data_IF_473851940807
#
_entry.id   IF_473851940807
#
_cell.length_a   1.000
_cell.length_b   1.000
_cell.length_c   1.000
_cell.angle_alpha   90.00
_cell.angle_beta   90.00
_cell.angle_gamma   90.00
#
_symmetry.space_group_name_H-M   'P 1'
#
loop_
_entity.id
_entity.type
_entity.pdbx_description
1 polymer ?
#
# COMPACT_ATOMS: atom_id res chain seq x y z
N UNK A 1 26.53 9.67 -2.86
CA UNK A 1 25.47 8.42 -2.57
C UNK A 1 24.36 7.58 -3.51
N UNK A 2 25.52 6.71 -3.78
CA UNK A 2 25.04 5.72 -5.11
C UNK A 2 23.46 5.47 -4.97
N UNK A 3 22.71 5.51 -5.34
CA UNK A 3 21.29 5.64 -5.74
C UNK A 3 21.14 3.64 -6.03
N UNK A 4 20.60 3.24 -5.27
CA UNK A 4 20.58 1.94 -5.50
C UNK A 4 18.98 1.93 -6.19
N UNK A 5 18.81 0.79 -7.29
CA UNK A 5 17.36 0.50 -7.81
C UNK A 5 16.57 0.18 -6.85
N UNK A 6 15.56 0.84 -6.42
CA UNK A 6 14.64 -0.25 -5.23
C UNK A 6 14.06 -1.06 -6.02
N UNK A 7 14.60 -2.18 -5.08
CA UNK A 7 14.23 -4.35 -5.28
C UNK A 7 12.54 -4.55 -5.02
N UNK A 8 11.74 -5.35 -5.61
CA UNK A 8 10.56 -5.70 -5.07
C UNK A 8 11.11 -7.09 -4.71
N UNK A 9 10.85 -7.20 -3.69
CA UNK A 9 11.31 -8.66 -2.58
C UNK A 9 10.54 -9.82 -2.11
N UNK A 10 10.37 -10.34 -2.87
CA UNK A 10 10.03 -11.53 -1.88
C UNK A 10 9.75 -11.90 -0.60
N UNK A 11 11.04 -12.06 0.11
CA UNK A 11 11.45 -12.50 1.30
C UNK A 11 12.23 -11.41 1.97
N UNK A 12 11.61 -11.61 3.19
CA UNK A 12 12.76 -11.10 4.55
C UNK A 12 13.94 -11.40 4.26
N UNK A 13 15.31 -11.47 4.53
CA UNK A 13 16.34 -12.17 4.56
C UNK A 13 17.30 -12.34 6.21
N UNK A 14 16.60 -13.13 6.54
CA UNK A 14 16.79 -13.06 8.31
C UNK A 14 18.30 -13.14 8.53
N UNK A 15 19.27 -14.08 7.80
CA UNK A 15 20.59 -13.87 8.06
C UNK A 15 21.65 -12.84 7.36
N UNK A 16 20.81 -12.01 6.72
CA UNK A 16 21.27 -10.61 6.68
C UNK A 16 20.88 -9.19 7.78
N UNK A 17 19.77 -9.50 8.72
CA UNK A 17 18.96 -8.65 9.50
C UNK A 17 20.65 -8.61 10.94
N UNK A 18 20.97 -8.01 10.86
CA UNK A 18 22.08 -7.38 12.12
C UNK A 18 21.20 -7.18 13.22
N UNK A 19 19.68 -6.76 13.53
CA UNK A 19 18.91 -6.27 14.72
C UNK A 19 19.15 -5.12 14.38
N UNK A 20 19.81 -3.81 14.41
CA UNK A 20 20.00 -2.46 14.33
C UNK A 20 18.86 -2.13 14.41
N UNK A 21 17.90 -2.29 14.27
CA UNK A 21 16.38 -1.49 14.76
C UNK A 21 16.23 -0.14 13.72
N UNK A 22 17.18 0.34 12.49
CA UNK A 22 17.28 0.91 12.07
C UNK A 22 15.59 1.63 11.01
N UNK A 23 14.99 0.20 10.51
CA UNK A 23 14.22 0.09 10.03
C UNK A 23 12.80 0.84 10.56
N UNK A 24 12.77 0.99 11.84
CA UNK A 24 11.64 1.72 12.69
C UNK A 24 12.24 2.51 13.45
N UNK A 25 13.26 2.92 13.54
CA UNK A 25 14.06 4.28 14.33
C UNK A 25 14.15 5.34 12.96
N UNK A 26 14.40 5.29 12.24
CA UNK A 26 14.30 6.18 10.89
C UNK A 26 12.97 5.59 10.04
N UNK A 27 12.51 5.59 10.79
CA UNK A 27 10.90 5.16 9.62
C UNK A 27 10.54 6.66 10.01
N UNK A 28 9.86 7.09 8.70
CA UNK A 28 9.62 8.66 8.77
C UNK A 28 8.13 8.58 9.24
N UNK A 29 6.95 7.33 9.58
CA UNK A 29 6.72 7.49 10.45
C UNK A 29 6.85 6.90 12.21
N UNK A 30 7.35 6.42 11.98
CA UNK A 30 7.14 5.81 13.76
C UNK A 30 8.28 6.48 14.21
N UNK A 31 9.55 6.50 14.15
CA UNK A 31 10.74 7.44 14.55
C UNK A 31 11.15 6.55 15.80
N UNK A 32 11.35 5.43 16.09
CA UNK A 32 11.35 4.53 17.33
C UNK A 32 12.88 5.22 17.92
N UNK A 33 12.78 5.77 19.16
CA UNK A 33 14.05 5.48 19.92
C UNK A 33 14.87 4.07 19.50
N UNK A 34 15.95 4.21 19.03
CA UNK A 34 16.89 3.21 19.00
C UNK A 34 16.70 1.54 19.54
N UNK A 35 17.16 1.89 21.03
CA UNK A 35 16.90 0.96 22.12
C UNK A 35 15.54 0.12 21.46
N UNK A 36 14.34 0.73 21.60
CA UNK A 36 12.77 0.57 21.23
C UNK A 36 13.23 -0.65 19.99
N UNK A 37 13.41 0.18 19.22
CA UNK A 37 13.67 -0.42 17.27
C UNK A 37 14.02 -1.50 17.13
N UNK A 38 15.67 -1.60 18.26
CA UNK A 38 15.71 -3.10 18.27
C UNK A 38 15.21 -4.37 18.91
N UNK A 39 14.59 -3.47 20.27
CA UNK A 39 14.00 -4.97 21.07
C UNK A 39 13.01 -5.29 19.83
N UNK A 40 11.59 -4.35 19.36
CA UNK A 40 10.68 -4.29 18.32
C UNK A 40 11.01 -4.82 17.19
N UNK A 41 12.28 -5.04 16.69
CA UNK A 41 12.79 -5.69 15.20
C UNK A 41 12.79 -7.40 15.67
N UNK A 42 13.22 -7.27 17.39
CA UNK A 42 13.63 -9.24 17.33
C UNK A 42 12.22 -9.61 17.63
N UNK A 43 10.96 -8.62 18.62
CA UNK A 43 10.18 -9.28 19.00
C UNK A 43 9.17 -9.40 17.62
N UNK A 44 9.56 -8.99 16.37
CA UNK A 44 8.90 -9.13 14.98
C UNK A 44 9.45 -10.09 14.57
N UNK A 45 10.61 -10.49 14.25
CA UNK A 45 11.16 -11.57 13.73
C UNK A 45 10.75 -12.76 14.87
N UNK A 46 11.16 -13.07 15.67
CA UNK A 46 10.86 -14.19 16.82
C UNK A 46 9.31 -14.55 17.03
N UNK A 47 8.65 -13.80 16.88
CA UNK A 47 7.00 -14.09 17.21
C UNK A 47 5.71 -13.61 16.43
N UNK A 48 6.20 -12.79 15.08
CA UNK A 48 5.48 -12.40 14.49
C UNK A 48 4.65 -11.07 14.86
N UNK A 49 4.83 -10.44 16.34
CA UNK A 49 4.05 -9.75 17.28
C UNK A 49 4.72 -8.96 17.79
N UNK A 50 4.23 -7.33 17.12
CA UNK A 50 5.18 -5.96 17.65
C UNK A 50 4.00 -4.85 17.56
N UNK A 51 4.47 -3.75 18.33
CA UNK A 51 3.36 -2.39 18.39
C UNK A 51 3.76 -2.11 17.12
N UNK A 52 5.15 -2.24 16.09
CA UNK A 52 5.03 -1.44 14.93
C UNK A 52 3.80 -2.30 13.94
N UNK A 53 3.75 -3.25 13.85
CA UNK A 53 2.27 -3.94 12.83
C UNK A 53 1.03 -2.69 13.33
N UNK A 54 0.50 -1.89 14.17
CA UNK A 54 -0.23 -1.22 14.35
C UNK A 54 0.27 0.35 14.07
N UNK A 55 1.73 0.68 14.05
CA UNK A 55 1.68 2.06 13.39
C UNK A 55 2.27 1.85 12.48
N UNK A 56 2.89 0.91 11.51
CA UNK A 56 3.40 0.96 9.76
C UNK A 56 2.18 1.48 8.98
N UNK A 57 3.01 2.00 7.68
CA UNK A 57 1.95 2.71 6.97
C UNK A 57 2.20 2.02 5.70
N UNK A 58 2.91 0.94 5.46
CA UNK A 58 3.65 -0.23 4.20
C UNK A 58 3.88 0.97 3.51
N UNK A 59 4.86 2.04 3.46
CA UNK A 59 5.46 3.12 2.69
C UNK A 59 6.75 2.05 2.16
N UNK A 60 7.07 1.51 2.51
CA UNK A 60 8.49 0.36 2.26
C UNK A 60 9.79 1.36 2.67
N UNK A 61 9.59 2.33 3.11
CA UNK A 61 10.87 3.10 3.00
C UNK A 61 12.26 2.47 4.15
N UNK A 62 11.33 1.39 4.62
CA UNK A 62 12.48 0.22 5.18
C UNK A 62 13.48 -0.15 5.01
N UNK A 63 12.86 -0.61 3.46
CA UNK A 63 13.92 -1.58 2.85
C UNK A 63 15.13 -0.22 2.09
N UNK A 64 15.17 0.64 2.13
CA UNK A 64 16.17 1.78 1.56
C UNK A 64 16.75 1.76 2.51
N UNK A 65 15.99 2.24 4.10
CA UNK A 65 16.75 2.19 5.08
C UNK A 65 17.57 1.27 5.63
N UNK A 66 17.69 0.18 5.68
CA UNK A 66 18.21 -1.16 5.94
C UNK A 66 19.37 -1.38 5.08
N UNK A 67 20.64 -1.29 6.24
CA UNK A 67 21.71 -1.07 5.46
C UNK A 67 22.36 -2.85 4.82
N UNK A 68 21.63 -3.29 4.99
CA UNK A 68 21.90 -5.28 4.87
C UNK A 68 21.19 -5.36 3.73
N UNK A 69 20.25 -4.81 3.26
CA UNK A 69 19.32 -5.24 2.19
C UNK A 69 18.43 -6.56 2.85
N UNK A 70 17.97 -6.25 3.74
CA UNK A 70 17.22 -7.42 4.78
C UNK A 70 15.45 -7.38 4.20
N UNK A 71 15.59 -6.45 3.36
CA UNK A 71 13.62 -6.29 3.08
C UNK A 71 13.00 -6.26 4.32
N UNK A 72 12.92 -5.82 5.40
CA UNK A 72 12.20 -5.53 6.56
C UNK A 72 10.70 -5.45 6.10
N UNK A 73 10.59 -5.00 5.03
CA UNK A 73 8.56 -4.58 4.88
C UNK A 73 8.18 -5.41 4.51
N UNK A 74 8.79 -6.55 3.97
CA UNK A 74 8.18 -8.14 3.96
C UNK A 74 8.46 -8.63 4.98
N UNK A 75 8.67 -8.52 5.75
CA UNK A 75 8.39 -9.26 7.06
C UNK A 75 7.39 -8.97 7.26
N UNK A 76 7.23 -7.63 7.58
CA UNK A 76 5.25 -7.13 8.19
C UNK A 76 4.63 -6.94 7.39
N UNK A 77 4.79 -7.35 6.22
CA UNK A 77 3.70 -7.42 5.21
C UNK A 77 3.08 -9.03 5.73
N UNK A 78 4.18 -10.09 5.85
CA UNK A 78 3.59 -11.68 6.17
C UNK A 78 3.44 -11.95 7.40
N UNK A 79 3.77 -10.58 8.20
CA UNK A 79 3.39 -10.63 9.93
C UNK A 79 2.00 -10.34 9.63
N UNK A 80 1.47 -9.28 9.37
CA UNK A 80 0.11 -8.51 9.05
C UNK A 80 -0.88 -9.50 8.04
N UNK A 81 -0.39 -10.66 6.89
CA UNK A 81 -0.81 -12.23 6.34
C UNK A 81 -0.97 -12.76 7.93
N UNK A 82 -0.41 -13.03 8.65
CA UNK A 82 -0.63 -14.33 9.35
C UNK A 82 -1.62 -13.34 10.29
N UNK A 83 -1.44 -12.59 11.12
CA UNK A 83 -2.30 -11.63 11.83
C UNK A 83 -3.80 -11.81 11.14
N UNK A 84 -3.90 -11.48 9.91
CA UNK A 84 -4.97 -11.54 9.20
C UNK A 84 -5.65 -12.86 8.84
N UNK A 85 -5.19 -14.05 8.97
CA UNK A 85 -5.36 -15.31 8.38
C UNK A 85 -6.04 -15.66 9.85
N UNK A 86 -5.53 -15.44 11.11
CA UNK A 86 -6.48 -15.59 12.48
C UNK A 86 -7.17 -14.82 13.05
N UNK A 87 -7.26 -13.23 12.73
CA UNK A 87 -7.93 -12.27 13.61
C UNK A 87 -9.46 -12.09 12.36
N UNK A 88 -8.89 -11.85 11.50
CA UNK A 88 -9.67 -11.34 9.95
C UNK A 88 -9.26 -10.21 9.73
N UNK A 89 -9.95 -9.75 9.06
CA UNK A 89 -9.28 -8.30 8.39
C UNK A 89 -10.12 -6.99 9.00
N UNK A 90 -9.82 -6.41 9.47
CA UNK A 90 -10.71 -5.07 10.38
C UNK A 90 -11.67 -4.70 9.31
N UNK A 91 -12.82 -4.04 10.07
CA UNK A 91 -13.89 -4.18 9.06
C UNK A 91 -14.33 -2.92 8.89
N UNK A 92 -13.20 -2.05 8.63
CA UNK A 92 -12.82 -0.87 8.15
C UNK A 92 -12.51 -1.01 6.38
N UNK A 93 -12.10 -2.40 6.44
CA UNK A 93 -10.99 -2.94 5.33
C UNK A 93 -12.18 -3.31 4.01
N UNK A 94 -13.74 -3.30 4.19
CA UNK A 94 -14.64 -3.66 3.52
C UNK A 94 -14.96 -2.53 3.05
N UNK A 95 -14.67 -1.24 3.42
CA UNK A 95 -14.47 -0.03 2.48
C UNK A 95 -13.86 0.06 0.77
N UNK A 96 -12.45 -0.90 1.03
CA UNK A 96 -11.65 -0.28 0.16
C UNK A 96 -11.84 -2.19 -0.51
N UNK A 97 -12.24 -2.98 -0.38
CA UNK A 97 -12.43 -4.12 -0.74
C UNK A 97 -13.28 -4.07 -2.36
N UNK A 98 -12.70 -4.60 -3.40
CA UNK A 98 -13.69 -4.06 -4.75
C UNK A 98 -14.92 -5.42 -5.16
N UNK A 99 -14.74 -6.38 -3.90
CA UNK A 99 -15.61 -7.24 -4.26
C UNK A 99 -16.87 -7.36 -3.06
N UNK A 100 -16.35 -6.18 -2.28
CA UNK A 100 -17.66 -6.17 -1.25
C UNK A 100 -18.54 -5.30 -1.83
N UNK A 101 -19.88 -5.64 -1.87
CA UNK A 101 -21.24 -4.95 -1.26
C UNK A 101 -20.74 -3.58 -0.66
N UNK A 102 -21.13 -2.64 -0.90
CA UNK A 102 -21.07 -0.65 -0.46
C UNK A 102 -19.62 -0.76 0.11
N UNK A 103 -19.15 -1.33 -0.90
CA UNK A 103 -17.59 -0.49 -0.91
C UNK A 103 -17.13 1.06 -0.71
N UNK A 104 -16.67 1.41 -0.83
CA UNK A 104 -15.82 3.20 -1.02
C UNK A 104 -16.22 3.54 -2.34
N UNK A 105 -15.73 3.11 -3.38
CA UNK A 105 -16.58 2.96 -4.83
C UNK A 105 -18.06 2.92 -5.40
N UNK A 106 -18.42 1.93 -4.63
CA UNK A 106 -20.14 1.46 -4.79
C UNK A 106 -20.41 2.96 -4.78
N UNK A 107 -20.68 3.72 -2.84
CA UNK A 107 -21.47 3.98 -2.54
C UNK A 107 -20.73 5.88 -3.13
N UNK A 108 -19.59 5.98 -3.19
CA UNK A 108 -18.90 7.29 -3.74
C UNK A 108 -19.59 7.30 -5.32
N UNK A 109 -19.67 6.23 -6.37
CA UNK A 109 -20.57 6.43 -7.30
C UNK A 109 -22.12 6.63 -7.56
N UNK A 110 -23.05 6.37 -6.53
CA UNK A 110 -24.31 6.28 -6.03
C UNK A 110 -24.34 7.68 -6.16
N UNK A 111 -23.44 8.36 -4.86
CA UNK A 111 -23.64 10.02 -4.17
C UNK A 111 -23.28 10.90 -5.54
N UNK A 112 -22.28 10.58 -6.44
CA UNK A 112 -21.73 11.42 -7.25
C UNK A 112 -22.70 12.11 -7.96
N UNK A 113 -22.68 13.31 -8.98
CA UNK A 113 -23.22 13.71 -9.92
C UNK A 113 -23.48 13.23 -10.91
N UNK A 114 -24.55 13.32 -12.15
CA UNK A 114 -24.33 12.15 -13.65
C UNK A 114 -23.56 12.17 -14.23
N UNK A 115 -23.45 14.25 -14.62
CA UNK A 115 -21.82 13.74 -15.47
C UNK A 115 -20.92 13.20 -15.16
N UNK A 116 -20.47 13.36 -13.69
CA UNK A 116 -19.51 12.04 -13.27
C UNK A 116 -19.55 10.78 -13.42
N UNK A 117 -20.76 10.48 -13.21
CA UNK A 117 -21.01 9.30 -13.09
C UNK A 117 -21.22 8.58 -15.20
N UNK A 118 -21.24 9.52 -15.67
CA UNK A 118 -21.12 9.47 -17.22
C UNK A 118 -20.09 9.41 -17.78
N UNK A 119 -18.99 10.14 -17.27
CA UNK A 119 -17.24 9.87 -17.75
C UNK A 119 -17.23 8.32 -16.82
N UNK A 120 -17.21 7.95 -15.65
CA UNK A 120 -16.82 6.58 -15.17
C UNK A 120 -17.41 5.33 -16.07
N UNK A 121 -18.48 5.66 -16.38
CA UNK A 121 -19.06 4.74 -17.06
C UNK A 121 -18.64 4.93 -18.80
N UNK A 122 -18.37 5.74 -19.44
CA UNK A 122 -17.35 5.80 -20.59
C UNK A 122 -16.02 5.20 -20.20
N UNK A 123 -15.25 5.85 -19.51
CA UNK A 123 -14.15 4.44 -19.24
C UNK A 123 -14.07 3.20 -19.30
N UNK A 124 -15.52 2.70 -18.59
CA UNK A 124 -15.32 1.11 -18.63
C UNK A 124 -16.39 0.58 -20.08
N UNK A 125 -16.46 1.56 -20.45
CA UNK A 125 -16.89 1.49 -21.91
C UNK A 125 -15.34 1.28 -23.25
N UNK A 126 -14.79 2.53 -22.78
CA UNK A 126 -13.38 2.61 -23.60
C UNK A 126 -12.25 0.99 -22.77
N UNK A 127 -12.54 0.59 -22.01
CA UNK A 127 -11.58 -0.45 -21.85
C UNK A 127 -12.41 -1.78 -22.12
N UNK A 128 -13.64 -1.89 -22.05
CA UNK A 128 -14.19 -3.11 -22.89
C UNK A 128 -14.42 -3.02 -24.28
N UNK A 129 -14.29 -1.82 -25.12
CA UNK A 129 -14.07 -1.53 -26.33
C UNK A 129 -13.11 -0.36 -27.04
N UNK A 130 -11.79 -0.82 -26.72
CA UNK A 130 -10.87 0.22 -27.23
C UNK A 130 -11.07 0.82 -28.43
N UNK A 131 -11.48 2.13 -27.88
CA UNK A 131 -11.07 3.53 -29.13
C UNK A 131 -9.95 2.61 -30.06
N UNK A 132 -9.75 3.13 -31.63
CA UNK A 132 -8.86 3.36 -32.31
C UNK A 132 -7.40 5.16 -31.71
N UNK A 133 -6.75 4.27 -30.70
CA UNK A 133 -6.03 5.46 -30.58
C UNK A 133 -4.45 4.50 -29.82
N UNK A 134 -3.36 5.38 -29.72
CA UNK A 134 -2.03 5.18 -29.43
C UNK A 134 -1.99 4.90 -27.96
N UNK A 135 -2.60 5.72 -27.21
CA UNK A 135 -2.35 5.97 -25.75
C UNK A 135 -3.98 6.02 -25.05
N UNK A 136 -3.75 5.15 -23.77
CA UNK A 136 -4.76 5.50 -22.67
C UNK A 136 -4.53 5.77 -21.68
N UNK A 137 -5.15 6.55 -20.78
CA UNK A 137 -4.57 6.91 -19.39
C UNK A 137 -5.26 5.98 -18.33
N UNK A 138 -4.44 4.87 -18.01
CA UNK A 138 -4.95 4.27 -16.36
C UNK A 138 -5.65 4.92 -15.06
N UNK A 139 -6.90 5.34 -15.23
CA UNK A 139 -6.92 6.31 -14.14
C UNK A 139 -6.84 5.63 -12.65
N UNK A 140 -6.98 4.39 -12.59
CA UNK A 140 -6.54 3.54 -11.38
C UNK A 140 -7.89 3.70 -10.62
N UNK A 141 -8.09 2.93 -9.10
CA UNK A 141 -9.32 2.95 -8.38
C UNK A 141 -9.68 4.37 -7.58
N UNK A 142 -8.59 5.08 -7.39
CA UNK A 142 -9.06 6.42 -6.80
C UNK A 142 -9.50 7.08 -7.50
N UNK A 143 -9.23 7.19 -8.89
CA UNK A 143 -9.33 8.19 -9.35
C UNK A 143 -11.25 8.06 -10.19
N UNK A 144 -11.47 6.84 -9.81
CA UNK A 144 -13.28 6.55 -10.31
C UNK A 144 -14.24 7.27 -9.19
N UNK A 145 -13.29 7.64 -7.54
CA UNK A 145 -13.47 8.32 -6.52
C UNK A 145 -13.71 10.03 -7.19
N UNK A 146 -13.06 10.24 -8.11
CA UNK A 146 -12.88 12.11 -8.46
C UNK A 146 -12.69 12.01 -9.89
N UNK A 147 -13.83 11.52 -11.10
CA UNK A 147 -13.30 11.69 -12.03
C UNK A 147 -13.27 13.17 -12.91
N UNK A 148 -13.86 13.93 -12.05
CA UNK A 148 -13.78 15.44 -12.66
C UNK A 148 -12.34 16.00 -12.82
N UNK A 149 -11.32 15.29 -11.85
CA UNK A 149 -9.21 15.59 -12.53
C UNK A 149 -9.20 14.87 -13.71
N UNK A 150 -9.43 14.13 -13.85
CA UNK A 150 -9.14 13.21 -15.43
C UNK A 150 -9.79 14.33 -16.48
N UNK A 151 -10.89 14.70 -16.39
CA UNK A 151 -11.73 15.43 -17.40
C UNK A 151 -11.23 16.98 -17.40
N UNK A 152 -9.88 16.73 -17.39
CA UNK A 152 -9.31 18.72 -17.59
C UNK A 152 -8.46 18.70 -18.83
N UNK A 153 -8.01 20.00 -19.00
CA UNK A 153 -7.20 19.85 -20.25
C UNK A 153 -5.29 19.66 -19.83
N UNK A 154 -5.41 19.35 -18.98
CA UNK A 154 -3.85 19.10 -18.24
C UNK A 154 -4.00 17.27 -18.92
N UNK A 155 -4.90 16.82 -18.93
CA UNK A 155 -4.94 15.24 -19.34
C UNK A 155 -5.50 14.61 -20.94
N UNK A 156 -6.22 15.89 -21.51
CA UNK A 156 -6.93 16.23 -22.75
C UNK A 156 -5.72 16.47 -24.04
#
# INVERSE_FOLDING_TARGET
MTTRPFQLTDGFVEERCDFCGRCFSECPVMQLPPAEAEVEIHALIESGASPVLDRCTGCMACNTICPQDANPHTLIVKAWGARYREQGLPSAAHLVLPYQKRNLHTIGRQAMPEDERALVRQWEENWRNPPDCDTMIYAGCNMTLLPFMLDSPLYT
#
